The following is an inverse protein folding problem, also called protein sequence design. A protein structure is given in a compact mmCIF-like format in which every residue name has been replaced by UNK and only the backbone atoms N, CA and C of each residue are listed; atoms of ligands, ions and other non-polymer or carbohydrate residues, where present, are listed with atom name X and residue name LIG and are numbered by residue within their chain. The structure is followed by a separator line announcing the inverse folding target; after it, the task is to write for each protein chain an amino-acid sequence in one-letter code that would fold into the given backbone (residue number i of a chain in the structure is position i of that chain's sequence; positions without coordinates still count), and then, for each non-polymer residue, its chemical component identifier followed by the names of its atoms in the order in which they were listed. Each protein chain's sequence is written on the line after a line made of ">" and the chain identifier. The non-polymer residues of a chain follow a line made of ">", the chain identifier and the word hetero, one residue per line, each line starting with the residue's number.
data_IF_191818920440
#
_entry.id   IF_191818920440
#
_cell.length_a   1.000
_cell.length_b   1.000
_cell.length_c   1.000
_cell.angle_alpha   90.00
_cell.angle_beta   90.00
_cell.angle_gamma   90.00
#
_symmetry.space_group_name_H-M   'P 1'
#
loop_
_entity.id
_entity.type
_entity.pdbx_description
1 polymer ?
#
# COMPACT_ATOMS: atom_id res chain seq x y z
N UNK A 1 12.06 6.34 13.50
CA UNK A 1 11.62 6.13 12.30
C UNK A 1 10.39 5.19 13.20
N UNK A 2 10.19 4.72 14.08
CA UNK A 2 8.92 4.25 14.48
C UNK A 2 8.20 5.51 15.04
N UNK A 3 8.68 6.19 16.10
CA UNK A 3 8.13 7.15 16.76
C UNK A 3 7.16 8.39 15.68
N UNK A 4 8.23 8.50 14.26
CA UNK A 4 7.40 9.57 13.41
C UNK A 4 6.16 8.55 12.92
N UNK A 5 6.29 7.20 12.40
CA UNK A 5 5.12 6.79 11.89
C UNK A 5 4.15 6.58 12.65
N UNK A 6 4.19 6.43 14.41
CA UNK A 6 3.12 6.92 15.53
C UNK A 6 3.17 8.00 15.41
N UNK A 7 3.71 9.29 15.44
CA UNK A 7 2.80 10.44 15.08
C UNK A 7 2.12 10.33 13.99
N UNK A 8 2.38 9.84 12.76
CA UNK A 8 1.48 9.91 11.45
C UNK A 8 0.27 9.27 11.90
N UNK A 9 0.01 8.28 12.47
CA UNK A 9 -1.64 7.58 12.78
C UNK A 9 -2.13 8.97 13.59
N UNK A 10 -1.74 8.99 14.68
CA UNK A 10 -2.43 10.50 15.56
C UNK A 10 -2.97 11.90 14.63
N UNK A 11 -1.98 12.11 13.09
CA UNK A 11 -2.52 13.01 12.60
C UNK A 11 -3.68 13.04 11.55
N UNK A 12 -4.48 14.23 11.62
CA UNK A 12 -5.63 14.15 11.00
C UNK A 12 -5.21 14.22 9.16
N UNK A 13 -6.34 13.95 8.58
CA UNK A 13 -6.24 13.62 7.23
C UNK A 13 -5.66 14.93 6.48
N UNK A 14 -5.58 15.94 6.58
CA UNK A 14 -5.36 17.48 6.08
C UNK A 14 -4.16 17.24 6.19
N UNK A 15 -3.37 17.28 7.25
CA UNK A 15 -2.33 17.37 7.75
C UNK A 15 -1.26 16.28 7.62
N UNK A 16 -1.64 14.89 7.21
CA UNK A 16 -1.17 13.75 6.45
C UNK A 16 -0.82 13.78 5.40
N UNK A 17 -1.91 14.46 4.40
CA UNK A 17 -1.73 14.91 3.28
C UNK A 17 -0.70 16.15 2.93
N UNK A 18 -0.61 16.81 3.47
CA UNK A 18 0.31 18.25 3.79
C UNK A 18 2.21 17.43 3.95
N UNK A 19 2.14 16.93 5.05
CA UNK A 19 3.30 15.98 5.44
C UNK A 19 3.52 14.73 3.89
N UNK A 20 2.73 14.61 3.31
CA UNK A 20 2.82 13.68 2.39
C UNK A 20 3.72 14.36 0.81
N UNK A 21 3.08 15.55 0.75
CA UNK A 21 3.76 16.58 -0.15
C UNK A 21 4.28 17.17 0.34
N UNK A 22 4.95 17.45 1.25
CA UNK A 22 6.49 18.37 2.06
C UNK A 22 7.71 16.88 1.82
N UNK A 23 7.27 15.79 2.06
CA UNK A 23 8.33 15.00 2.02
C UNK A 23 8.58 14.06 0.82
N UNK A 24 7.34 14.50 -0.20
CA UNK A 24 7.38 13.73 -1.26
C UNK A 24 8.24 14.95 -2.10
N UNK A 25 8.03 16.06 -1.83
CA UNK A 25 8.81 17.55 -2.95
C UNK A 25 10.83 17.01 -2.07
N UNK A 26 10.44 16.77 -0.76
CA UNK A 26 12.17 16.78 -0.43
C UNK A 26 12.88 15.50 -0.61
N UNK A 27 11.85 14.48 -0.92
CA UNK A 27 12.52 13.36 -1.78
C UNK A 27 13.35 13.61 -3.17
N UNK A 28 12.21 14.59 -4.00
CA UNK A 28 12.30 14.72 -5.13
C UNK A 28 13.77 15.40 -5.32
N UNK A 29 14.02 16.34 -4.18
CA UNK A 29 14.58 17.74 -4.40
C UNK A 29 16.84 16.58 -4.32
N UNK A 30 16.55 15.56 -3.01
CA UNK A 30 17.97 14.91 -2.67
C UNK A 30 17.70 13.26 -2.65
N UNK A 31 16.38 12.64 -3.10
CA UNK A 31 16.82 11.03 -2.99
C UNK A 31 17.66 10.84 -2.03
N UNK A 32 17.72 11.39 -0.96
CA UNK A 32 18.10 10.83 0.05
C UNK A 32 17.72 9.69 1.21
N UNK A 33 18.39 9.10 1.66
CA UNK A 33 18.07 7.16 2.29
C UNK A 33 16.86 7.66 3.43
N UNK A 34 17.14 8.97 3.86
CA UNK A 34 16.06 9.12 5.59
C UNK A 34 14.94 9.53 4.58
N UNK A 35 14.65 10.57 3.33
CA UNK A 35 13.56 10.74 2.23
C UNK A 35 12.53 9.85 2.27
N UNK A 36 13.64 8.77 2.11
CA UNK A 36 12.99 7.40 1.29
C UNK A 36 12.02 6.71 1.78
N UNK A 37 13.05 6.71 3.39
CA UNK A 37 12.36 5.47 4.11
C UNK A 37 11.22 6.52 4.91
N UNK A 38 11.16 7.66 5.31
CA UNK A 38 9.70 8.80 5.63
C UNK A 38 8.70 9.26 4.84
N UNK A 39 9.06 8.50 3.21
CA UNK A 39 8.11 8.36 2.26
C UNK A 39 7.39 7.09 1.93
N UNK A 40 8.59 6.26 2.62
CA UNK A 40 7.94 4.70 2.29
C UNK A 40 6.88 4.44 3.61
N UNK A 41 7.05 5.23 4.74
CA UNK A 41 6.34 4.79 5.75
C UNK A 41 5.18 5.69 5.95
N UNK A 42 5.03 6.94 4.96
CA UNK A 42 3.79 7.64 4.86
C UNK A 42 2.94 6.59 3.82
N UNK A 43 3.36 6.31 2.86
CA UNK A 43 2.47 5.23 1.79
C UNK A 43 2.25 4.26 2.71
N UNK A 44 2.70 3.99 4.35
CA UNK A 44 2.00 2.69 4.66
C UNK A 44 0.95 2.83 5.66
N UNK A 45 0.73 3.79 5.76
CA UNK A 45 -0.25 4.49 6.67
C UNK A 45 -1.54 3.84 6.16
N UNK A 46 -2.25 3.22 7.29
CA UNK A 46 -3.94 2.65 6.31
C UNK A 46 -4.84 3.51 6.27
N UNK A 47 -5.32 3.96 4.82
CA UNK A 47 -6.46 4.35 4.75
C UNK A 47 -6.11 6.08 3.84
N UNK A 48 -4.63 5.67 3.47
CA UNK A 48 -4.16 7.15 2.74
C UNK A 48 -4.66 7.23 1.17
N UNK A 49 -4.97 8.29 0.67
CA UNK A 49 -5.74 8.08 -0.55
C UNK A 49 -4.33 8.66 -1.38
N UNK A 50 -3.16 8.66 -1.02
CA UNK A 50 -2.03 8.37 -2.30
C UNK A 50 -1.52 6.95 -2.29
N UNK A 51 -1.63 6.06 -1.61
CA UNK A 51 -1.56 5.01 -1.40
C UNK A 51 -1.59 3.91 -3.01
N UNK A 52 -0.17 3.98 -3.12
CA UNK A 52 0.74 3.05 -4.47
C UNK A 52 1.42 1.76 -3.93
N UNK A 53 1.09 0.65 -4.05
CA UNK A 53 1.89 -0.49 -3.01
C UNK A 53 2.58 -0.56 -4.25
N UNK A 54 2.40 -0.85 -5.98
CA UNK A 54 3.11 -1.06 -6.55
C UNK A 54 4.60 0.24 -6.54
N UNK A 55 4.42 1.77 -6.65
CA UNK A 55 5.49 2.44 -6.49
C UNK A 55 6.26 2.57 -5.43
N UNK A 56 5.61 1.67 -4.12
CA UNK A 56 6.20 1.58 -2.69
C UNK A 56 7.20 0.37 -3.00
N UNK A 57 7.34 -0.36 -3.56
CA UNK A 57 8.02 -1.59 -3.59
C UNK A 57 8.97 -1.39 -4.58
N UNK A 58 8.86 -0.72 -5.97
CA UNK A 58 9.97 0.03 -6.49
C UNK A 58 10.92 0.51 -6.15
N UNK A 59 10.35 1.35 -5.06
CA UNK A 59 11.08 2.35 -4.27
C UNK A 59 11.95 1.81 -3.41
N UNK A 60 11.29 0.57 -2.21
CA UNK A 60 12.37 -0.05 -1.73
C UNK A 60 12.96 -0.90 -2.29
N UNK A 61 13.46 -1.44 -3.61
CA UNK A 61 14.00 -2.25 -3.86
C UNK A 61 15.11 -1.40 -4.46
N UNK A 62 15.42 -0.59 -5.08
CA UNK A 62 16.35 0.61 -5.41
C UNK A 62 17.24 0.92 -3.78
N UNK A 63 16.46 0.64 -2.73
CA UNK A 63 17.10 1.23 -1.13
C UNK A 63 17.83 -0.10 -0.84
N UNK A 64 16.92 -1.85 -1.16
CA UNK A 64 17.89 -2.44 -0.24
C UNK A 64 19.02 -3.09 -1.70
N UNK A 65 18.97 -2.68 -2.89
CA UNK A 65 20.06 -2.72 -3.83
C UNK A 65 21.76 -2.12 -3.16
N UNK A 66 20.98 -0.89 -2.23
CA UNK A 66 22.55 0.18 -1.88
C UNK A 66 23.55 -0.55 -0.52
N UNK A 67 24.52 -1.18 -1.12
CA UNK A 67 25.86 -0.86 -0.76
C UNK A 67 25.59 -1.04 1.38
N UNK A 68 24.38 -1.92 2.37
CA UNK A 68 24.46 -1.62 3.35
C UNK A 68 24.81 -3.47 3.52
N UNK A 69 25.50 -3.61 4.90
CA UNK A 69 25.92 -4.91 5.16
C UNK A 69 24.67 -5.79 5.35
N UNK A 70 23.85 -6.84 4.92
CA UNK A 70 23.18 -7.81 5.09
C UNK A 70 22.67 -7.59 7.22
N UNK A 71 23.72 -7.78 7.79
CA UNK A 71 23.03 -7.34 9.16
C UNK A 71 22.76 -5.88 9.85
N UNK A 72 22.76 -4.60 8.69
CA UNK A 72 22.35 -3.89 9.10
C UNK A 72 21.04 -3.49 9.16
N UNK A 73 20.19 -2.93 10.73
CA UNK A 73 19.28 -3.00 11.12
C UNK A 73 18.21 -1.92 10.12
N UNK A 74 18.86 -0.89 9.70
CA UNK A 74 18.19 -0.31 8.37
C UNK A 74 17.55 -1.49 7.09
N UNK A 75 18.80 -2.00 6.68
CA UNK A 75 18.18 -2.76 5.64
C UNK A 75 17.42 -4.01 6.29
N UNK A 76 17.61 -4.92 6.82
CA UNK A 76 16.10 -5.60 8.04
C UNK A 76 14.78 -4.88 7.78
N UNK A 77 15.13 -3.80 7.87
CA UNK A 77 13.85 -3.00 8.40
C UNK A 77 13.12 -2.63 6.77
N UNK A 78 13.92 -2.28 5.79
CA UNK A 78 13.25 -1.80 4.66
C UNK A 78 12.89 -3.67 4.25
N UNK A 79 13.39 -4.95 4.48
CA UNK A 79 13.19 -5.50 3.90
C UNK A 79 11.56 -6.06 4.32
N UNK A 80 11.43 -6.00 5.69
CA UNK A 80 10.11 -6.23 6.68
C UNK A 80 9.15 -5.26 5.62
N UNK A 81 9.04 -4.21 5.68
CA UNK A 81 8.52 -3.31 4.72
C UNK A 81 8.06 -4.07 3.32
N UNK A 82 8.90 -4.64 2.79
CA UNK A 82 8.84 -4.95 1.39
C UNK A 82 7.34 -6.46 1.64
N UNK A 83 7.93 -7.28 2.40
CA UNK A 83 7.92 -8.37 2.73
C UNK A 83 6.03 -7.59 3.22
N UNK A 84 5.81 -6.75 4.17
CA UNK A 84 4.83 -6.32 4.47
C UNK A 84 3.61 -5.75 3.23
N UNK A 85 4.08 -4.99 2.23
CA UNK A 85 3.65 -4.54 1.19
C UNK A 85 3.13 -5.67 0.12
N UNK A 86 3.53 -6.82 0.13
CA UNK A 86 3.80 -7.78 -0.67
C UNK A 86 2.50 -8.38 -0.51
N UNK A 87 2.53 -8.61 1.33
CA UNK A 87 1.19 -9.63 1.14
C UNK A 87 0.35 -8.83 1.62
N UNK A 88 0.08 -7.46 1.41
CA UNK A 88 -0.87 -6.87 1.37
C UNK A 88 -1.15 -6.61 0.10
N UNK A 89 -0.69 -6.83 -0.95
CA UNK A 89 -1.13 -6.56 -2.09
C UNK A 89 -1.43 -8.38 -2.47
N UNK A 90 -0.85 -9.33 -1.85
CA UNK A 90 -1.87 -10.74 -2.14
C UNK A 90 -3.07 -10.58 -1.35
N UNK A 91 -3.43 -10.12 -0.16
CA UNK A 91 -5.07 -9.90 0.43
C UNK A 91 -5.96 -9.43 -0.68
N UNK A 92 -5.31 -8.16 -1.17
CA UNK A 92 -6.23 -7.01 -2.06
C UNK A 92 -6.28 -7.87 -3.30
N UNK A 93 -5.64 -8.75 -4.01
CA UNK A 93 -6.05 -9.58 -5.06
C UNK A 93 -7.14 -10.62 -4.24
N UNK A 94 -6.78 -11.47 -3.24
CA UNK A 94 -7.73 -12.12 -2.69
C UNK A 94 -9.07 -11.81 -2.19
N UNK A 95 -9.34 -10.30 -2.02
CA UNK A 95 -10.36 -9.68 -2.01
C UNK A 95 -10.98 -9.21 -3.03
N UNK A 96 -10.52 -8.99 -4.06
CA UNK A 96 -11.26 -8.71 -5.68
C UNK A 96 -11.50 -10.65 -5.82
N UNK A 97 -11.17 -11.00 -6.19
CA UNK A 97 -11.38 -12.38 -6.45
C UNK A 97 -12.31 -12.93 -5.90
N UNK A 98 -12.43 -12.64 -4.70
CA UNK A 98 -14.15 -12.73 -3.97
C UNK A 98 -15.35 -12.01 -4.56
N UNK A 99 -14.68 -10.65 -4.39
CA UNK A 99 -15.64 -9.80 -5.12
C UNK A 99 -16.51 -10.08 -6.64
N UNK A 100 -15.32 -10.38 -7.37
CA UNK A 100 -15.94 -11.33 -8.65
C UNK A 100 -16.82 -12.22 -8.55
N UNK A 101 -15.86 -13.37 -7.65
CA UNK A 101 -17.39 -14.64 -7.65
C UNK A 101 -18.72 -14.32 -6.75
N UNK A 102 -18.59 -13.24 -6.06
CA UNK A 102 -19.81 -12.89 -5.33
C UNK A 102 -20.92 -12.45 -6.46
N UNK A 103 -20.34 -11.22 -7.19
CA UNK A 103 -20.71 -10.04 -8.07
C UNK A 103 -21.59 -11.21 -9.65
N UNK A 104 -20.30 -12.48 -9.62
CA UNK A 104 -20.88 -13.49 -10.95
C UNK A 104 -22.20 -14.51 -10.23
N UNK A 105 -22.59 -15.14 -8.70
CA UNK A 105 -23.21 -15.51 -8.41
C UNK A 105 -24.60 -14.81 -8.27
N UNK A 106 -24.36 -13.43 -7.81
CA UNK A 106 -25.58 -12.54 -7.99
C UNK A 106 -26.08 -12.73 -9.18
N UNK A 107 -25.19 -12.17 -10.86
CA UNK A 107 -25.73 -12.64 -12.13
C UNK A 107 -26.41 -13.92 -12.67
N UNK A 108 -25.70 -15.18 -11.88
CA UNK A 108 -26.39 -16.21 -12.13
C UNK A 108 -27.67 -16.16 -11.47
N UNK A 109 -28.07 -15.82 -10.15
CA UNK A 109 -29.10 -15.77 -9.51
C UNK A 109 -30.21 -15.00 -10.55
N UNK A 110 -30.08 -13.56 -10.65
CA UNK A 110 -30.91 -12.62 -11.61
C UNK A 110 -30.93 -13.44 -12.62
N UNK A 111 -30.61 -14.36 -13.30
CA UNK A 111 -31.08 -14.99 -14.71
C UNK A 111 -31.89 -16.10 -14.44
N UNK A 112 -31.84 -16.78 -13.36
CA UNK A 112 -32.69 -17.86 -12.91
C UNK A 112 -34.17 -17.33 -12.30
N UNK A 113 -33.71 -15.95 -12.00
CA UNK A 113 -35.04 -15.65 -11.44
C UNK A 113 -36.14 -14.87 -12.63
N UNK A 114 -35.24 -14.84 -13.49
CA UNK A 114 -35.73 -13.94 -14.64
C UNK A 114 -36.13 -15.10 -15.60
N UNK A 115 -35.45 -16.14 -15.82
CA UNK A 115 -36.29 -17.05 -16.54
C UNK A 115 -37.54 -18.13 -15.85
N UNK A 116 -37.55 -18.08 -14.55
CA UNK A 116 -39.09 -18.86 -13.83
C UNK A 116 -39.74 -17.71 -14.28
N UNK A 117 -39.89 -16.34 -14.51
CA UNK A 117 -40.76 -15.23 -14.92
C UNK A 117 -41.15 -15.53 -16.16
N UNK A 118 -40.79 -15.75 -17.39
CA UNK A 118 -40.76 -16.28 -18.82
C UNK A 118 -41.69 -17.61 -19.00
N UNK A 119 -41.80 -18.64 -17.95
CA UNK A 119 -42.37 -19.76 -18.05
C UNK A 119 -43.52 -20.04 -17.91
N UNK A 120 -44.35 -18.97 -17.66
CA UNK A 120 -46.01 -19.08 -17.36
C UNK A 120 -46.65 -18.21 -18.47
#
# INVERSE_FOLDING_TARGET
>A
MLAYYQELLGMPAEELKREYQSVSQAFARDRSELGRLRLALLMCVPGAAWRDDAKLLGMLEGAASRKAPFDSPRLQFIILLQKLVMERQKEQKRADELQQKLDSMLTIERSLRGRRTQKK
#
